data_IF_465989730565
#
_entry.id   IF_465989730565
#
_cell.length_a   1.000
_cell.length_b   1.000
_cell.length_c   1.000
_cell.angle_alpha   90.00
_cell.angle_beta   90.00
_cell.angle_gamma   90.00
#
_symmetry.space_group_name_H-M   'P 1'
#
loop_
_entity.id
_entity.type
_entity.pdbx_description
1 polymer ?
#
# COMPACT_ATOMS: atom_id res chain seq x y z
N UNK A 1 -12.65 -19.37 -10.60
CA UNK A 1 -12.29 -18.66 -9.25
C UNK A 1 -13.08 -17.78 -8.50
N UNK A 2 -13.68 -17.04 -9.27
CA UNK A 2 -15.03 -16.20 -8.79
C UNK A 2 -15.97 -16.63 -7.78
N UNK A 3 -16.81 -18.07 -9.01
CA UNK A 3 -17.07 -18.88 -7.88
C UNK A 3 -17.03 -19.77 -6.37
N UNK A 4 -15.60 -19.75 -6.53
CA UNK A 4 -14.83 -20.75 -5.13
C UNK A 4 -14.94 -19.44 -4.34
N UNK A 5 -14.54 -18.20 -4.33
CA UNK A 5 -14.43 -16.96 -3.28
C UNK A 5 -15.86 -16.93 -3.45
N UNK A 6 -16.54 -16.60 -4.11
CA UNK A 6 -18.48 -15.96 -3.55
C UNK A 6 -18.92 -17.30 -2.74
N UNK A 7 -18.78 -18.49 -3.19
CA UNK A 7 -19.21 -19.66 -2.27
C UNK A 7 -19.20 -19.49 -0.72
N UNK A 8 -17.18 -19.31 -0.42
CA UNK A 8 -17.22 -19.30 0.66
C UNK A 8 -18.04 -18.13 1.49
N UNK A 9 -17.90 -16.73 0.85
CA UNK A 9 -17.66 -15.67 1.14
C UNK A 9 -19.15 -15.73 1.43
N UNK A 10 -20.22 -16.34 0.94
CA UNK A 10 -21.84 -16.84 1.43
C UNK A 10 -21.70 -17.62 2.42
N UNK A 11 -21.10 -18.63 2.47
CA UNK A 11 -21.38 -19.54 3.58
C UNK A 11 -20.67 -18.69 4.90
N UNK A 12 -19.57 -18.16 4.51
CA UNK A 12 -19.04 -17.73 5.65
C UNK A 12 -20.50 -16.55 6.72
N UNK A 13 -20.77 -15.40 5.84
CA UNK A 13 -21.35 -15.01 6.00
C UNK A 13 -23.50 -15.33 6.59
N UNK A 14 -23.61 -16.50 5.94
CA UNK A 14 -24.62 -16.91 7.24
C UNK A 14 -24.57 -17.52 8.33
N UNK A 15 -23.36 -17.17 8.93
CA UNK A 15 -23.24 -17.51 10.50
C UNK A 15 -22.41 -16.31 11.21
N UNK A 16 -21.52 -15.31 10.27
CA UNK A 16 -21.07 -14.17 10.78
C UNK A 16 -20.54 -13.19 9.69
N UNK A 17 -20.60 -12.05 10.42
CA UNK A 17 -19.65 -11.34 9.96
C UNK A 17 -18.50 -11.56 9.53
N UNK A 18 -18.06 -11.95 7.90
CA UNK A 18 -16.87 -12.57 7.64
C UNK A 18 -16.47 -11.97 6.66
N UNK A 19 -15.02 -11.99 5.96
CA UNK A 19 -14.32 -11.46 4.94
C UNK A 19 -13.90 -12.63 3.94
N UNK A 20 -13.56 -12.99 2.79
CA UNK A 20 -12.57 -13.76 2.47
C UNK A 20 -11.33 -12.86 1.58
N UNK A 21 -10.38 -13.71 1.40
CA UNK A 21 -9.27 -13.28 1.37
C UNK A 21 -8.52 -13.92 -0.06
N UNK A 22 -8.26 -13.55 -1.35
CA UNK A 22 -8.23 -14.40 -2.22
C UNK A 22 -7.13 -13.53 -3.89
N UNK A 23 -6.59 -14.63 -3.58
CA UNK A 23 -5.43 -13.99 -5.06
C UNK A 23 -6.16 -13.94 -6.63
N UNK A 24 -7.05 -14.82 -6.42
CA UNK A 24 -7.99 -15.19 -8.56
C UNK A 24 -8.96 -15.02 -8.09
N UNK A 25 -9.10 -14.50 -9.70
CA UNK A 25 -10.46 -14.14 -10.04
C UNK A 25 -10.39 -13.32 -11.40
N UNK A 26 -12.01 -13.16 -11.93
CA UNK A 26 -12.41 -12.80 -13.33
C UNK A 26 -13.22 -11.93 -12.97
N UNK A 27 -14.18 -11.21 -13.84
CA UNK A 27 -14.94 -10.51 -13.77
C UNK A 27 -16.28 -10.91 -13.04
N UNK A 28 -16.22 -9.55 -11.94
CA UNK A 28 -17.72 -10.04 -10.93
C UNK A 28 -16.97 -10.65 -9.28
N UNK A 29 -15.47 -10.79 -9.60
CA UNK A 29 -14.68 -10.79 -8.34
C UNK A 29 -14.79 -10.01 -7.10
N UNK A 30 -14.91 -8.86 -7.83
CA UNK A 30 -15.12 -7.21 -6.88
C UNK A 30 -16.08 -7.57 -5.57
N UNK A 31 -16.91 -8.38 -5.76
CA UNK A 31 -18.41 -8.80 -4.89
C UNK A 31 -17.70 -9.68 -3.49
N UNK A 32 -16.35 -10.30 -4.32
CA UNK A 32 -15.48 -11.02 -2.56
C UNK A 32 -14.72 -9.54 -2.31
N UNK A 33 -15.01 -9.87 -0.70
CA UNK A 33 -13.98 -8.88 -0.28
C UNK A 33 -13.01 -8.27 -0.82
N UNK A 34 -11.40 -9.49 0.11
CA UNK A 34 -10.23 -8.96 -0.30
C UNK A 34 -9.21 -9.57 -1.08
N UNK A 35 -8.81 -8.76 -1.75
CA UNK A 35 -7.47 -9.47 -2.73
C UNK A 35 -6.40 -9.42 -2.52
N UNK A 36 -5.33 -10.08 -2.91
CA UNK A 36 -4.01 -9.88 -2.64
C UNK A 36 -3.08 -10.22 -4.20
N UNK A 37 -1.97 -9.69 -4.25
CA UNK A 37 -1.59 -10.00 -5.26
C UNK A 37 -0.83 -10.91 -5.84
N UNK A 38 -0.89 -11.84 -5.08
CA UNK A 38 -0.39 -13.20 -5.20
C UNK A 38 1.18 -13.27 -4.97
N UNK A 39 2.37 -14.70 -5.39
CA UNK A 39 3.25 -14.71 -4.65
C UNK A 39 4.31 -14.25 -5.39
N UNK A 40 5.11 -13.68 -4.43
CA UNK A 40 5.96 -13.12 -5.40
C UNK A 40 7.72 -12.83 -4.64
N UNK A 41 8.64 -12.53 -5.24
CA UNK A 41 10.33 -12.38 -4.48
C UNK A 41 10.40 -11.04 -3.76
N UNK A 42 11.49 -11.32 -2.52
CA UNK A 42 11.76 -10.49 -2.02
C UNK A 42 12.76 -9.22 -2.38
N UNK A 43 11.72 -8.33 -3.97
CA UNK A 43 12.77 -7.80 -4.77
C UNK A 43 12.20 -6.37 -5.17
N UNK A 44 13.08 -5.39 -5.48
CA UNK A 44 12.45 -4.10 -6.03
C UNK A 44 11.90 -4.05 -7.30
N UNK A 45 11.49 -5.22 -7.99
CA UNK A 45 10.95 -5.41 -9.13
C UNK A 45 9.70 -5.87 -8.96
N UNK A 46 9.64 -6.90 -8.00
CA UNK A 46 8.45 -7.52 -6.91
C UNK A 46 8.20 -6.37 -6.78
N UNK A 47 8.19 -5.09 -5.92
CA UNK A 47 7.64 -3.96 -5.05
C UNK A 47 6.96 -3.25 -6.34
N UNK A 48 7.65 -2.64 -7.20
CA UNK A 48 6.91 -1.67 -8.37
C UNK A 48 6.29 -2.98 -8.71
N UNK A 49 5.80 -4.21 -9.60
CA UNK A 49 4.94 -5.10 -9.93
C UNK A 49 3.65 -4.96 -9.00
N UNK A 50 3.97 -5.20 -7.67
CA UNK A 50 3.09 -4.81 -6.99
C UNK A 50 2.01 -3.52 -6.61
N UNK A 51 2.43 -2.84 -6.83
CA UNK A 51 2.31 -0.97 -7.42
C UNK A 51 1.33 -1.51 -8.15
N UNK A 52 1.74 -1.78 -9.75
CA UNK A 52 1.13 -1.39 -11.06
C UNK A 52 -0.04 -2.57 -10.65
N UNK A 53 0.05 -4.13 -9.99
CA UNK A 53 -0.80 -4.68 -9.76
C UNK A 53 -2.17 -4.28 -9.24
N UNK A 54 -2.01 -3.57 -7.90
CA UNK A 54 -3.20 -2.98 -7.14
C UNK A 54 -3.65 -1.79 -7.64
N UNK A 55 -2.83 -0.88 -8.78
CA UNK A 55 -3.21 -0.12 -9.73
C UNK A 55 -4.28 -0.27 -10.98
N UNK A 56 -3.73 -1.62 -11.63
CA UNK A 56 -4.71 -2.35 -12.52
C UNK A 56 -5.78 -3.08 -11.71
N UNK A 57 -5.95 -3.23 -10.85
CA UNK A 57 -7.00 -4.08 -9.90
C UNK A 57 -8.02 -3.43 -9.98
N UNK A 58 -7.36 -1.67 -9.34
CA UNK A 58 -8.38 -0.58 -8.64
C UNK A 58 -9.08 -0.22 -10.16
N UNK A 59 -8.39 0.28 -11.07
CA UNK A 59 -9.23 0.27 -12.65
C UNK A 59 -10.40 -0.71 -12.92
N UNK A 60 -9.44 -1.82 -12.80
CA UNK A 60 -10.86 -3.08 -13.16
C UNK A 60 -12.13 -3.44 -11.74
N UNK A 61 -12.12 -2.67 -10.61
CA UNK A 61 -12.83 -2.64 -9.69
C UNK A 61 -12.97 -3.22 -8.38
N UNK A 62 -11.43 -4.10 -7.97
CA UNK A 62 -11.01 -4.16 -6.77
C UNK A 62 -10.21 -3.19 -6.31
N UNK A 63 -10.98 -2.83 -5.53
CA UNK A 63 -10.80 -1.84 -4.28
C UNK A 63 -10.60 -2.31 -3.64
N UNK A 64 -10.44 -2.98 -2.57
CA UNK A 64 -9.92 -3.84 -1.40
C UNK A 64 -8.81 -4.66 -1.84
N UNK A 65 -7.97 -4.53 -1.96
CA UNK A 65 -6.08 -4.96 -2.48
C UNK A 65 -4.94 -4.50 -1.83
N UNK A 66 -4.37 -6.07 -1.56
CA UNK A 66 -3.15 -5.70 -0.75
C UNK A 66 -2.09 -6.67 -0.98
N UNK A 67 -0.46 -6.59 -0.76
CA UNK A 67 0.27 -7.56 -0.86
C UNK A 67 1.20 -7.95 -0.07
N UNK A 68 1.81 -8.72 -0.05
CA UNK A 68 2.80 -9.04 1.02
C UNK A 68 4.25 -8.34 1.09
N UNK A 69 3.91 -7.40 2.02
CA UNK A 69 5.02 -6.08 2.21
C UNK A 69 6.47 -6.47 1.88
N UNK A 70 6.94 -6.30 1.47
CA UNK A 70 8.29 -6.57 0.99
C UNK A 70 9.23 -8.03 -0.19
N UNK A 71 7.87 -8.59 0.14
CA UNK A 71 7.78 -10.08 -0.87
C UNK A 71 7.76 -11.19 0.23
N UNK A 72 6.69 -12.23 -0.45
CA UNK A 72 7.18 -13.54 0.58
C UNK A 72 7.65 -14.42 0.89
N UNK A 73 8.48 -14.78 -0.66
CA UNK A 73 9.53 -16.12 -1.05
C UNK A 73 10.69 -15.30 -0.87
N UNK A 74 11.43 -16.14 -1.52
CA UNK A 74 13.49 -15.99 -1.65
C UNK A 74 14.18 -15.55 -0.42
N UNK A 75 15.18 -14.97 -0.38
CA UNK A 75 16.02 -14.28 0.53
C UNK A 75 14.88 -13.12 1.23
N UNK A 76 15.19 -13.29 2.43
CA UNK A 76 15.46 -11.93 3.86
C UNK A 76 15.30 -10.79 2.61
N UNK A 77 14.70 -9.67 2.60
CA UNK A 77 14.69 -8.42 1.67
C UNK A 77 15.86 -7.40 2.74
N UNK A 78 16.28 -7.04 2.26
CA UNK A 78 17.08 -5.59 2.80
C UNK A 78 16.06 -4.63 3.71
N UNK A 79 16.38 -4.01 4.89
CA UNK A 79 15.52 -3.48 5.77
C UNK A 79 15.45 -2.17 4.73
N UNK A 80 16.12 -1.83 3.88
CA UNK A 80 15.33 -0.79 2.63
C UNK A 80 14.22 -1.12 2.35
N UNK A 81 14.65 -2.17 1.54
CA UNK A 81 13.37 -2.89 1.04
C UNK A 81 12.22 -3.26 1.76
N UNK A 82 12.01 -3.52 3.42
CA UNK A 82 11.49 -3.82 3.79
C UNK A 82 10.70 -2.67 4.31
N UNK A 83 11.45 -1.25 4.96
CA UNK A 83 10.91 -0.36 4.85
C UNK A 83 9.94 0.51 4.35
N UNK A 84 10.42 0.35 3.03
CA UNK A 84 9.88 1.43 1.83
C UNK A 84 8.53 0.57 1.43
N UNK A 85 8.75 -0.45 1.60
CA UNK A 85 7.17 -1.76 1.15
C UNK A 85 6.39 -1.07 2.46
N UNK A 86 6.84 -1.38 3.42
CA UNK A 86 6.16 -1.04 5.11
C UNK A 86 5.61 0.49 4.90
N UNK A 87 6.33 1.33 4.63
CA UNK A 87 5.78 2.73 3.78
C UNK A 87 4.19 3.00 2.94
N UNK A 88 4.71 2.41 1.84
CA UNK A 88 3.63 2.00 0.80
C UNK A 88 2.06 0.90 1.10
N UNK A 89 2.95 0.01 2.23
CA UNK A 89 1.39 -0.53 2.28
C UNK A 89 0.44 0.19 3.84
N UNK A 90 0.96 0.77 4.06
CA UNK A 90 0.35 1.76 5.56
C UNK A 90 -1.02 2.33 4.49
N UNK A 91 -0.04 2.87 3.00
CA UNK A 91 -1.03 3.82 2.89
C UNK A 91 -1.94 3.12 1.20
N UNK A 92 -2.14 1.20 1.81
CA UNK A 92 -3.02 0.94 0.44
C UNK A 92 -3.99 0.25 1.59
N UNK A 93 -5.15 -0.26 0.51
CA UNK A 93 -5.89 -0.49 1.52
C UNK A 93 -6.32 -1.43 2.36
N UNK A 94 -5.18 -2.74 2.05
CA UNK A 94 -4.88 -3.83 3.00
C UNK A 94 -3.54 -3.63 3.30
N UNK A 95 -3.15 -3.46 4.10
CA UNK A 95 -1.81 -3.71 4.97
C UNK A 95 -1.79 -4.93 5.31
N UNK A 96 -0.78 -6.14 5.02
CA UNK A 96 -0.84 -7.28 5.43
C UNK A 96 0.92 -7.69 5.36
N UNK A 97 1.58 -8.66 6.15
CA UNK A 97 2.52 -9.25 5.61
C UNK A 97 2.65 -10.90 5.41
N UNK A 98 3.88 -11.59 5.15
CA UNK A 98 3.31 -13.16 4.98
C UNK A 98 5.09 -13.48 4.56
N UNK A 99 4.59 -14.99 4.93
CA UNK A 99 6.66 -15.77 4.78
C UNK A 99 5.94 -16.82 3.97
N UNK A 100 6.94 -17.38 3.12
CA UNK A 100 6.58 -18.68 2.27
C UNK A 100 6.66 -19.57 2.99
N UNK A 101 6.31 -20.53 3.12
CA UNK A 101 6.69 -21.72 4.08
C UNK A 101 8.14 -22.26 4.06
N UNK A 102 9.09 -22.17 4.80
CA UNK A 102 10.40 -22.51 4.69
C UNK A 102 10.86 -24.01 5.26
N UNK A 103 9.80 -25.55 4.98
CA UNK A 103 10.05 -26.33 5.74
C UNK A 103 10.70 -26.75 7.11
N UNK A 104 10.06 -25.37 7.92
CA UNK A 104 10.63 -25.34 9.21
C UNK A 104 12.28 -25.10 9.94
N UNK A 105 12.78 -24.52 8.54
CA UNK A 105 13.92 -24.74 8.50
C UNK A 105 14.79 -23.67 9.29
N UNK A 106 15.46 -23.25 10.13
CA UNK A 106 16.17 -21.75 10.65
C UNK A 106 17.53 -21.53 9.61
N UNK A 107 17.68 -19.94 9.92
CA UNK A 107 16.72 -19.15 11.03
C UNK A 107 15.44 -19.20 10.27
N UNK A 108 14.20 -18.25 11.19
CA UNK A 108 13.08 -18.12 10.54
C UNK A 108 13.20 -17.42 9.08
N UNK A 109 11.87 -17.25 8.36
CA UNK A 109 11.47 -16.25 7.41
C UNK A 109 10.35 -16.12 7.27
N UNK A 110 10.14 -15.67 8.81
CA UNK A 110 8.59 -14.57 8.88
C UNK A 110 8.97 -12.91 8.38
N UNK A 111 8.09 -12.50 8.15
CA UNK A 111 8.44 -10.89 7.56
C UNK A 111 7.36 -10.14 8.38
N UNK A 112 7.81 -10.67 10.37
CA UNK A 112 7.14 -10.34 10.74
C UNK A 112 8.76 -8.77 11.85
N UNK A 113 8.38 -7.72 11.80
CA UNK A 113 9.62 -6.74 12.08
C UNK A 113 10.71 -7.19 12.82
N UNK A 114 10.04 -7.76 14.15
CA UNK A 114 11.31 -8.26 15.13
C UNK A 114 11.91 -9.14 14.20
N UNK A 115 11.64 -10.27 13.45
CA UNK A 115 12.37 -11.28 13.03
C UNK A 115 13.24 -10.26 11.56
N UNK A 116 12.47 -9.34 10.98
CA UNK A 116 13.58 -8.65 9.84
C UNK A 116 14.31 -7.77 10.79
N UNK A 117 14.62 -7.21 11.80
CA UNK A 117 15.12 -6.93 12.47
C UNK A 117 16.65 -7.67 12.93
N UNK A 118 16.02 -8.63 13.14
CA UNK A 118 16.78 -9.85 13.81
C UNK A 118 18.01 -9.88 12.20
N UNK A 119 17.25 -10.72 11.46
CA UNK A 119 17.72 -10.66 10.11
C UNK A 119 18.65 -10.10 9.47
N UNK A 120 18.16 -8.76 9.44
CA UNK A 120 18.88 -7.37 8.55
C UNK A 120 20.12 -7.45 9.62
N UNK A 121 19.81 -7.13 10.98
CA UNK A 121 20.69 -6.33 11.90
C UNK A 121 20.71 -4.86 11.66
N UNK A 122 19.49 -4.36 11.31
CA UNK A 122 19.39 -3.43 11.53
C UNK A 122 18.12 -2.59 12.56
N UNK A 123 18.75 -1.97 13.32
CA UNK A 123 17.76 -1.44 14.66
C UNK A 123 16.45 -0.72 14.24
N UNK A 124 16.86 -0.30 13.49
CA UNK A 124 15.82 0.99 12.58
C UNK A 124 14.57 -0.05 12.09
N UNK A 125 14.65 -1.23 12.01
CA UNK A 125 13.60 -1.35 11.63
C UNK A 125 12.28 -1.39 12.28
N UNK A 126 12.29 -1.98 13.50
CA UNK A 126 11.41 -2.24 14.37
C UNK A 126 10.47 -1.09 14.70
N UNK A 127 11.43 -0.01 15.07
CA UNK A 127 10.72 1.48 15.15
C UNK A 127 10.09 2.17 13.53
N UNK A 128 10.38 1.89 12.64
CA UNK A 128 10.05 2.42 11.59
C UNK A 128 8.63 1.80 11.20
N UNK A 129 8.63 0.33 11.24
CA UNK A 129 7.40 -0.53 11.17
C UNK A 129 6.57 0.33 12.47
N UNK A 130 6.41 0.19 13.43
CA UNK A 130 5.90 0.59 14.50
C UNK A 130 5.38 1.90 13.96
N UNK A 131 6.29 3.11 13.40
CA UNK A 131 5.55 4.74 13.02
C UNK A 131 4.86 4.60 12.15
N UNK A 132 4.84 3.07 10.84
CA UNK A 132 3.55 3.23 9.88
C UNK A 132 2.40 2.65 10.66
N UNK A 133 2.03 2.04 11.22
CA UNK A 133 1.53 0.85 12.17
C UNK A 133 0.24 2.38 12.79
N UNK A 134 1.11 3.05 12.97
CA UNK A 134 0.31 4.13 13.96
C UNK A 134 -0.18 5.28 13.15
N UNK A 135 0.89 5.61 11.95
CA UNK A 135 0.07 6.30 10.92
C UNK A 135 -1.18 5.77 10.66
N UNK A 136 -0.60 4.32 10.19
CA UNK A 136 -1.93 3.79 9.62
C UNK A 136 -3.52 3.81 10.16
N UNK A 137 -2.91 3.89 11.88
CA UNK A 137 -4.15 3.46 13.11
C UNK A 137 -4.92 4.89 12.83
N UNK A 138 -3.84 6.10 12.91
CA UNK A 138 -4.40 7.40 13.14
C UNK A 138 -5.27 7.50 11.75
N UNK A 139 -4.61 6.81 10.50
CA UNK A 139 -5.72 6.93 9.00
C UNK A 139 -7.42 6.15 9.37
N UNK A 140 -7.64 5.13 9.61
CA UNK A 140 -8.13 4.30 10.16
C UNK A 140 -9.34 4.44 10.38
N UNK A 141 -10.07 6.39 10.10
CA UNK A 141 -11.37 6.80 9.97
C UNK A 141 -11.70 6.83 8.62
N UNK A 142 -10.34 7.95 8.02
CA UNK A 142 -10.19 8.07 6.81
C UNK A 142 -10.30 6.49 5.75
N UNK A 143 -9.55 5.72 6.32
CA UNK A 143 -9.65 4.51 4.87
C UNK A 143 -11.01 4.14 5.06
N UNK A 144 -11.32 3.91 6.60
CA UNK A 144 -12.90 3.39 6.73
C UNK A 144 -14.10 4.51 5.86
N UNK A 145 -13.79 5.84 5.83
CA UNK A 145 -14.38 6.54 4.85
C UNK A 145 -14.62 6.23 3.61
N UNK A 146 -13.53 6.41 2.93
CA UNK A 146 -13.03 5.66 1.96
C UNK A 146 -13.29 4.20 1.17
N UNK A 147 -13.16 3.43 2.09
CA UNK A 147 -13.51 2.21 1.87
C UNK A 147 -15.35 2.43 1.69
N UNK A 148 -16.43 3.04 2.26
CA UNK A 148 -17.89 3.12 2.30
C UNK A 148 -18.14 4.08 0.59
N UNK A 149 -17.27 4.79 0.52
CA UNK A 149 -16.85 6.02 -0.60
C UNK A 149 -16.97 4.48 -2.35
N UNK A 150 -16.52 3.90 -2.07
CA UNK A 150 -15.87 3.23 -2.56
C UNK A 150 -16.67 1.81 -2.99
N UNK A 151 -17.14 1.40 -2.13
CA UNK A 151 -18.40 0.41 -2.02
C UNK A 151 -19.59 0.91 -2.95
N UNK A 152 -20.14 2.18 -2.43
CA UNK A 152 -21.41 3.08 -2.70
C UNK A 152 -20.76 3.68 -4.23
N UNK A 153 -19.81 3.99 -4.78
CA UNK A 153 -19.40 4.49 -5.99
C UNK A 153 -19.12 3.72 -7.30
N UNK A 154 -18.15 2.84 -6.16
CA UNK A 154 -17.40 2.10 -7.42
C UNK A 154 -15.92 3.04 -8.01
N UNK A 155 -16.04 3.67 -7.27
CA UNK A 155 -14.06 4.34 -7.51
C UNK A 155 -13.53 3.89 -6.59
N UNK A 156 -12.43 3.18 -6.98
CA UNK A 156 -11.77 2.31 -6.33
C UNK A 156 -10.65 3.28 -4.62
N UNK A 157 -10.24 2.51 -4.05
CA UNK A 157 -9.38 3.07 -2.83
C UNK A 157 -7.78 3.55 -3.47
N UNK A 158 -7.58 2.81 -4.37
CA UNK A 158 -5.92 3.17 -5.12
C UNK A 158 -6.25 3.19 -6.42
N UNK A 159 -5.90 4.78 -6.70
CA UNK A 159 -6.30 5.05 -8.22
C UNK A 159 -4.64 5.85 -8.92
N UNK A 160 -4.34 5.37 -10.02
CA UNK A 160 -3.13 5.66 -10.29
C UNK A 160 -3.28 6.81 -10.80
N UNK A 161 -2.15 7.72 -10.13
CA UNK A 161 -2.14 9.51 -10.73
C UNK A 161 -1.75 9.80 -11.96
N UNK A 162 -1.66 8.73 -12.59
CA UNK A 162 -0.95 9.01 -14.04
C UNK A 162 -1.82 9.10 -14.84
N UNK A 163 -3.20 8.58 -14.58
CA UNK A 163 -4.47 8.63 -15.55
C UNK A 163 -4.76 10.27 -15.71
N UNK A 164 -4.97 11.05 -14.02
CA UNK A 164 -5.69 12.36 -14.66
C UNK A 164 -4.15 13.38 -14.43
N UNK A 165 -2.72 13.19 -14.11
CA UNK A 165 -1.84 13.58 -14.48
C UNK A 165 -0.34 13.07 -14.90
N UNK A 166 -0.49 13.20 -16.47
CA UNK A 166 0.22 12.69 -17.43
C UNK A 166 2.07 12.73 -16.58
N UNK A 167 2.54 13.47 -16.05
CA UNK A 167 3.60 13.91 -15.63
C UNK A 167 3.79 13.12 -13.94
N UNK A 168 2.82 12.76 -13.29
CA UNK A 168 3.42 11.39 -12.15
C UNK A 168 3.67 9.93 -12.82
N UNK A 169 4.58 9.64 -11.65
CA UNK A 169 4.90 8.19 -11.56
C UNK A 169 4.05 7.13 -12.70
N UNK A 170 3.65 6.36 -13.11
CA UNK A 170 3.58 4.58 -13.40
C UNK A 170 3.40 4.40 -11.68
N UNK A 171 3.97 4.90 -10.49
CA UNK A 171 3.85 4.18 -9.52
C UNK A 171 2.71 5.24 -8.70
N UNK A 172 2.72 6.74 -9.19
CA UNK A 172 2.38 7.38 -7.76
C UNK A 172 0.05 7.03 -7.88
N UNK A 173 0.07 7.15 -6.84
CA UNK A 173 -1.31 6.67 -6.76
C UNK A 173 -2.39 8.28 -5.59
N UNK A 174 -3.25 8.01 -6.36
CA UNK A 174 -4.54 8.32 -5.00
C UNK A 174 -4.61 7.77 -4.52
N UNK A 175 -4.73 7.42 -2.53
CA UNK A 175 -5.43 6.54 -1.67
C UNK A 175 -6.65 7.35 -1.03
N UNK A 176 -7.53 7.26 -1.75
CA UNK A 176 -9.42 7.46 -1.57
C UNK A 176 -8.92 9.13 -2.27
N UNK A 177 -9.63 10.05 -1.70
CA UNK A 177 -9.81 11.27 -2.50
C UNK A 177 -9.24 11.89 -2.69
N UNK A 178 -8.58 12.49 -1.27
CA UNK A 178 -7.45 13.47 -0.70
C UNK A 178 -6.03 13.02 -0.59
N UNK A 179 -5.35 11.89 -0.54
CA UNK A 179 -4.07 11.52 -0.74
C UNK A 179 -3.20 11.57 -2.01
N UNK A 180 -2.53 12.07 -2.41
CA UNK A 180 -1.23 11.08 -3.36
C UNK A 180 -0.49 10.89 -2.47
N UNK A 181 0.20 9.68 -3.06
CA UNK A 181 0.83 8.97 -2.46
C UNK A 181 2.00 8.46 -3.53
N UNK A 182 3.45 8.93 -3.35
CA UNK A 182 4.38 8.56 -4.10
C UNK A 182 5.41 7.60 -3.35
N UNK A 183 5.60 6.52 -3.82
CA UNK A 183 6.50 5.26 -3.25
C UNK A 183 7.53 5.70 -3.55
N UNK A 184 8.88 5.47 -2.93
CA UNK A 184 10.21 5.17 -3.02
C UNK A 184 10.65 3.82 -3.58
N UNK A 185 10.13 3.95 -4.70
CA UNK A 185 10.95 2.57 -5.47
C UNK A 185 12.19 1.96 -5.81
N UNK A 186 13.06 3.28 -5.90
CA UNK A 186 14.47 2.40 -6.00
C UNK A 186 15.18 2.35 -4.59
N UNK A 187 16.54 1.50 -4.94
CA UNK A 187 17.30 1.53 -3.61
C UNK A 187 17.84 2.74 -3.37
N UNK A 188 18.30 3.33 -2.16
CA UNK A 188 19.59 3.82 -1.94
C UNK A 188 19.13 5.74 -2.43
N UNK A 189 17.59 5.58 -2.53
CA UNK A 189 17.20 6.99 -2.46
C UNK A 189 16.97 7.92 -1.78
N UNK A 190 18.33 8.75 -1.54
CA UNK A 190 18.10 10.10 -0.76
C UNK A 190 17.05 11.33 -0.78
N UNK A 191 16.96 11.52 -1.87
CA UNK A 191 15.93 12.30 -2.80
C UNK A 191 14.93 11.71 -3.83
N UNK A 192 13.64 11.76 -3.89
CA UNK A 192 12.82 11.23 -4.93
C UNK A 192 12.15 12.83 -5.20
N UNK A 193 11.75 12.75 -6.81
CA UNK A 193 10.88 13.51 -7.57
C UNK A 193 9.77 13.54 -7.30
N UNK A 194 8.78 14.18 -7.20
CA UNK A 194 7.52 14.31 -7.19
C UNK A 194 6.72 14.95 -8.54
N UNK A 195 5.89 14.64 -9.39
CA UNK A 195 5.02 15.53 -9.57
C UNK A 195 3.61 15.77 -9.43
N UNK A 196 3.42 17.04 -8.59
CA UNK A 196 2.39 17.50 -7.97
C UNK A 196 1.34 18.11 -9.34
N UNK A 197 0.19 17.52 -9.16
CA UNK A 197 -0.83 17.95 -10.28
C UNK A 197 -1.59 19.40 -9.72
N UNK A 198 -1.88 20.03 -10.80
CA UNK A 198 -2.28 21.48 -10.39
C UNK A 198 -3.34 21.71 -9.36
N UNK A 199 -3.07 22.39 -8.15
CA UNK A 199 -3.67 22.70 -7.47
C UNK A 199 -2.71 23.06 -5.85
N UNK A 200 -3.13 23.40 -4.96
CA UNK A 200 -2.50 23.13 -3.46
C UNK A 200 -2.68 22.26 -3.27
N UNK A 201 -1.48 21.62 -2.69
CA UNK A 201 -1.35 20.03 -1.71
C UNK A 201 -0.12 20.64 -0.34
N UNK A 202 -0.98 20.35 0.64
CA UNK A 202 -0.45 20.22 1.69
C UNK A 202 0.74 18.96 2.30
N UNK A 203 1.80 19.19 2.38
CA UNK A 203 2.52 18.07 2.70
C UNK A 203 2.04 17.13 4.00
N UNK A 204 2.25 15.95 3.94
CA UNK A 204 1.27 15.05 4.72
C UNK A 204 2.26 15.47 6.48
N UNK A 205 3.27 15.46 6.01
CA UNK A 205 4.78 15.24 7.13
C UNK A 205 4.74 16.60 7.75
N UNK A 206 5.17 17.10 6.56
CA UNK A 206 5.54 19.29 7.42
C UNK A 206 4.42 20.26 7.53
N UNK A 207 3.49 19.40 7.30
CA UNK A 207 2.55 20.63 6.80
C UNK A 207 2.29 21.91 5.86
N UNK A 208 4.13 21.96 5.73
CA UNK A 208 3.86 22.79 4.14
C UNK A 208 3.31 22.53 2.74
N UNK A 209 2.67 23.59 2.91
CA UNK A 209 1.99 23.59 1.43
C UNK A 209 2.46 24.20 0.14
N UNK A 210 2.55 23.89 -1.00
CA UNK A 210 3.32 23.51 -2.35
C UNK A 210 1.97 23.64 -3.17
N UNK A 211 1.87 24.73 -4.19
CA UNK A 211 1.18 24.42 -5.63
C UNK A 211 1.82 23.45 -6.30
N UNK A 212 1.27 23.40 -7.04
CA UNK A 212 1.18 21.69 -8.27
C UNK A 212 1.15 22.25 -9.27
N UNK A 213 1.41 21.81 -10.40
CA UNK A 213 1.69 21.74 -12.07
C UNK A 213 3.31 22.10 -12.04
N UNK A 214 3.97 21.54 -10.86
CA UNK A 214 5.66 21.10 -10.94
C UNK A 214 5.92 20.14 -10.50
N UNK A 215 7.21 19.62 -10.72
CA UNK A 215 7.99 18.79 -10.18
C UNK A 215 8.87 19.09 -9.28
N UNK A 216 8.73 18.71 -7.82
CA UNK A 216 9.69 18.74 -6.88
C UNK A 216 10.26 17.99 -6.34
N UNK A 217 11.33 17.87 -5.60
CA UNK A 217 12.92 17.52 -4.90
C UNK A 217 12.46 17.56 -3.66
N UNK A 218 12.20 15.99 -2.72
CA UNK A 218 12.37 15.72 -1.61
C UNK A 218 12.88 15.28 -0.83
N UNK A 219 13.27 15.11 0.50
CA UNK A 219 14.42 14.02 0.84
C UNK A 219 13.30 13.26 1.74
N UNK A 220 13.91 11.92 1.27
CA UNK A 220 13.13 10.56 1.87
C UNK A 220 13.57 10.14 2.94
N UNK A 221 13.51 10.30 3.84
CA UNK A 221 14.14 9.04 5.11
C UNK A 221 13.39 7.89 5.38
N UNK A 222 14.04 6.48 5.79
CA UNK A 222 13.37 5.74 5.75
C UNK A 222 12.18 5.74 6.18
N UNK A 223 11.85 6.81 7.47
CA UNK A 223 10.11 6.74 8.15
C UNK A 223 9.74 7.75 7.55
N UNK A 224 9.60 8.03 6.17
CA UNK A 224 8.58 8.62 5.74
C UNK A 224 8.74 8.44 4.16
N UNK A 225 7.28 8.56 3.37
CA UNK A 225 7.16 8.34 2.38
C UNK A 225 6.81 9.54 1.65
N UNK A 226 7.22 10.36 0.36
CA UNK A 226 6.03 11.32 0.08
C UNK A 226 4.67 11.35 0.18
N UNK A 227 3.75 11.82 0.61
CA UNK A 227 2.36 12.15 0.84
C UNK A 227 2.45 13.46 0.79
N UNK A 228 0.78 14.05 -0.06
CA UNK A 228 0.28 14.80 -0.33
C UNK A 228 -0.89 15.36 0.21
N UNK A 229 -1.80 15.91 0.60
CA UNK A 229 -2.86 15.74 1.16
C UNK A 229 -4.04 17.35 0.27
N UNK A 230 -4.55 17.20 -0.36
CA UNK A 230 -5.38 18.36 -0.89
C UNK A 230 -6.15 19.20 -0.30
N UNK A 231 -5.73 20.29 -1.19
CA UNK A 231 -6.43 21.55 -0.12
C UNK A 231 -8.03 21.14 -0.32
N UNK A 232 -8.69 21.44 0.61
CA UNK A 232 -10.03 20.99 1.47
C UNK A 232 -10.42 19.85 1.75
N UNK A 233 -9.24 18.59 2.04
CA UNK A 233 -9.85 17.82 2.98
C UNK A 233 -9.84 17.56 3.90
N UNK A 234 -10.68 16.77 4.04
CA UNK A 234 -11.29 17.35 5.95
C UNK A 234 -10.96 15.34 6.61
N UNK A 235 -10.08 15.06 7.20
CA UNK A 235 -9.74 14.00 7.93
C UNK A 235 -8.96 14.64 9.48
N UNK A 236 -9.30 13.38 10.29
CA UNK A 236 -8.64 14.13 12.01
C UNK A 236 -7.29 13.73 11.43
N UNK A 237 -6.26 14.97 12.12
CA UNK A 237 -5.11 15.02 11.79
C UNK A 237 -4.30 14.12 12.60
N UNK A 238 -2.62 13.60 12.45
CA UNK A 238 -2.02 13.05 12.89
C UNK A 238 -1.73 12.74 14.40
#
# INVERSE_FOLDING_TARGET
PRLYTEAYYQFANRKKEAITFSRAGFTGSQRAPLHWAGDENSTWDAFRHSILAGLSAGISGISFWGWDIGGFSGEIPTAELYLRATAMAAFCPVMQYHSEYNAHRTPSNDRTPWNMQERTGDERVLPIFKHFVDVRNHLLPYIWQEAQHSAATGEPMMRAAQITNPASSPYDYYFGRDLLVCPVVDPNAQKWPVALPPGKWRNFWTDTVTHGGQTIQLDVPWDQIPVFVREGAVFASK
#
